data_IF_682379521331
#
_entry.id   IF_682379521331
#
_cell.length_a   1.000
_cell.length_b   1.000
_cell.length_c   1.000
_cell.angle_alpha   90.00
_cell.angle_beta   90.00
_cell.angle_gamma   90.00
#
_symmetry.space_group_name_H-M   'P 1'
#
loop_
_entity.id
_entity.type
_entity.pdbx_description
1 polymer ?
#
# COMPACT_ATOMS: atom_id res chain seq x y z
N UNK A 1 -17.77 -14.33 -1.23
CA UNK A 1 -16.86 -13.47 -1.26
C UNK A 1 -15.54 -14.36 -0.23
N UNK A 2 -14.52 -14.62 -1.22
CA UNK A 2 -13.15 -16.03 -0.20
C UNK A 2 -12.93 -14.67 0.67
N UNK A 3 -13.07 -14.92 1.71
CA UNK A 3 -12.83 -14.54 3.16
C UNK A 3 -11.16 -14.12 2.87
N UNK A 4 -10.52 -13.49 2.35
CA UNK A 4 -9.51 -13.30 2.67
C UNK A 4 -8.49 -13.00 4.02
N UNK A 5 -7.75 -14.12 4.20
CA UNK A 5 -7.59 -14.12 5.68
C UNK A 5 -7.52 -13.37 5.83
N UNK A 6 -7.31 -12.82 7.65
CA UNK A 6 -7.23 -11.50 8.40
C UNK A 6 -5.74 -11.22 8.44
N UNK A 7 -5.22 -11.82 8.03
CA UNK A 7 -3.31 -12.21 8.21
C UNK A 7 -2.53 -11.57 7.11
N UNK A 8 -3.00 -10.64 7.08
CA UNK A 8 -1.59 -9.48 6.25
C UNK A 8 -2.28 -7.98 6.36
N UNK A 9 -1.72 -7.29 7.34
CA UNK A 9 -1.48 -6.06 7.60
C UNK A 9 -0.92 -5.44 6.79
N UNK A 10 -1.51 -4.36 5.92
CA UNK A 10 -1.06 -3.69 5.01
C UNK A 10 0.21 -3.08 4.95
N UNK A 11 0.75 -3.66 4.26
CA UNK A 11 2.35 -3.37 3.79
C UNK A 11 2.77 -3.31 2.49
N UNK A 12 3.16 -1.53 2.81
CA UNK A 12 3.31 -1.25 1.07
C UNK A 12 4.56 -1.59 0.34
N UNK A 13 4.67 -1.41 -1.08
CA UNK A 13 5.58 -1.85 -1.97
C UNK A 13 7.15 -1.16 -1.32
N UNK A 14 8.28 -1.86 -1.60
CA UNK A 14 9.28 -1.81 -0.79
C UNK A 14 10.07 -0.40 -1.45
N UNK A 15 10.74 0.70 -1.06
CA UNK A 15 11.32 1.34 -1.35
C UNK A 15 12.35 1.92 -2.42
N UNK A 16 12.77 0.56 -2.84
CA UNK A 16 13.75 0.19 -3.95
C UNK A 16 13.07 -0.22 -5.43
N UNK A 17 11.92 -0.19 -4.93
CA UNK A 17 11.13 -0.57 -6.36
C UNK A 17 10.64 0.72 -7.18
N UNK A 18 10.98 0.88 -8.16
CA UNK A 18 10.77 2.23 -9.43
C UNK A 18 9.45 2.03 -10.19
N UNK A 19 9.15 3.06 -10.44
CA UNK A 19 8.00 2.97 -11.21
C UNK A 19 7.96 4.47 -12.84
N UNK A 20 7.94 4.12 -13.42
CA UNK A 20 8.49 5.45 -14.41
C UNK A 20 9.43 6.52 -14.19
N UNK A 21 10.67 5.82 -13.76
CA UNK A 21 11.85 6.53 -12.84
C UNK A 21 11.56 7.08 -11.36
N UNK A 22 10.42 6.87 -11.07
CA UNK A 22 9.45 7.33 -9.78
C UNK A 22 10.07 6.11 -8.34
N UNK A 23 10.53 6.65 -7.29
CA UNK A 23 11.12 5.45 -6.26
C UNK A 23 9.92 5.19 -5.64
N UNK A 24 9.31 6.81 -5.98
CA UNK A 24 8.00 6.67 -4.69
C UNK A 24 6.91 6.55 -5.33
N UNK A 25 6.61 6.36 -6.41
CA UNK A 25 5.53 6.14 -6.98
C UNK A 25 4.78 4.91 -6.43
N UNK A 26 5.36 3.69 -6.24
CA UNK A 26 4.81 2.62 -6.27
C UNK A 26 4.13 2.39 -5.08
N UNK A 27 4.96 3.14 -3.86
CA UNK A 27 4.29 2.64 -2.28
C UNK A 27 3.55 4.03 -2.16
N UNK A 28 3.63 5.24 -2.77
CA UNK A 28 2.40 5.96 -2.45
C UNK A 28 1.34 5.60 -3.15
N UNK A 29 0.89 4.79 -4.36
CA UNK A 29 -0.20 4.21 -4.96
C UNK A 29 -0.44 3.02 -3.91
N UNK A 30 0.01 2.12 -3.54
CA UNK A 30 -0.24 1.47 -2.65
C UNK A 30 -1.21 1.92 -1.22
N UNK A 31 -0.38 2.88 -0.84
CA UNK A 31 -0.69 3.79 0.84
C UNK A 31 -2.16 4.38 0.21
N UNK A 32 -2.25 4.78 -1.21
CA UNK A 32 -4.05 5.48 -1.45
C UNK A 32 -4.53 4.27 -1.52
N UNK A 33 -4.64 2.93 -2.15
CA UNK A 33 -5.59 2.12 -2.40
C UNK A 33 -5.99 1.62 -0.81
N UNK A 34 -4.65 1.62 0.24
CA UNK A 34 -4.97 1.00 1.37
C UNK A 34 -6.14 1.78 2.01
N UNK A 35 -5.94 3.07 1.84
CA UNK A 35 -6.67 4.77 2.62
C UNK A 35 -8.24 4.59 2.39
N UNK A 36 -8.23 4.02 0.98
CA UNK A 36 -9.36 3.83 0.02
C UNK A 36 -10.43 2.62 0.83
N UNK A 37 -9.63 1.70 0.63
CA UNK A 37 -10.11 0.49 1.31
C UNK A 37 -10.20 0.44 3.04
N UNK A 38 -9.43 1.32 3.84
CA UNK A 38 -10.09 1.41 5.36
C UNK A 38 -8.73 0.44 5.71
N UNK A 39 -8.12 0.08 5.02
CA UNK A 39 -6.95 -0.98 5.31
C UNK A 39 -5.23 -0.28 5.53
N UNK A 40 -5.14 0.63 5.59
CA UNK A 40 -4.06 1.67 5.84
C UNK A 40 -3.43 1.18 7.14
N UNK A 41 -3.97 0.84 8.06
CA UNK A 41 -2.90 0.79 9.43
C UNK A 41 -2.69 1.55 10.38
N UNK A 42 -0.86 1.61 10.68
CA UNK A 42 -0.25 2.85 11.02
C UNK A 42 0.08 3.99 10.05
N UNK A 43 -0.28 3.49 8.71
CA UNK A 43 0.42 4.06 7.57
C UNK A 43 -0.17 5.51 7.33
N UNK A 44 0.45 7.23 7.21
CA UNK A 44 -0.27 8.52 6.98
C UNK A 44 -0.28 8.32 5.42
N UNK A 45 -1.09 8.94 4.99
CA UNK A 45 -1.11 9.30 3.42
C UNK A 45 -1.77 10.97 3.09
N UNK A 46 -1.08 11.63 2.75
CA UNK A 46 0.23 11.30 1.82
C UNK A 46 1.07 11.03 2.62
#
# INVERSE_FOLDING_TARGET
MDKLSSAVDFRPRSRQLYMGDMPWLPRITDKARAKLRGCIGDYIYP
#
